data_IF_358580955422
#
_entry.id   IF_358580955422
#
_cell.length_a   1.000
_cell.length_b   1.000
_cell.length_c   1.000
_cell.angle_alpha   90.00
_cell.angle_beta   90.00
_cell.angle_gamma   90.00
#
_symmetry.space_group_name_H-M   'P 1'
#
loop_
_entity.id
_entity.type
_entity.pdbx_description
1 polymer ?
#
# COMPACT_ATOMS: atom_id res chain seq x y z
N UNK A 1 4.14 -18.75 -10.29
CA UNK A 1 4.44 -18.48 -11.50
C UNK A 1 4.66 -16.96 -11.67
N UNK A 2 5.81 -16.23 -11.88
CA UNK A 2 6.23 -14.91 -11.80
C UNK A 2 5.94 -14.61 -13.09
N UNK A 3 5.03 -13.41 -13.13
CA UNK A 3 4.46 -12.73 -14.51
C UNK A 3 5.65 -11.68 -14.82
N UNK A 4 6.38 -12.22 -15.77
CA UNK A 4 7.15 -11.57 -16.76
C UNK A 4 6.87 -10.18 -17.18
N UNK A 5 5.48 -9.86 -17.59
CA UNK A 5 5.08 -8.84 -18.49
C UNK A 5 4.31 -7.91 -17.07
N UNK A 6 4.27 -8.10 -15.91
CA UNK A 6 3.94 -6.81 -15.04
C UNK A 6 5.05 -5.89 -14.31
N UNK A 7 5.19 -5.20 -14.82
CA UNK A 7 5.72 -3.28 -14.66
C UNK A 7 6.35 -3.87 -13.28
N UNK A 8 7.95 -3.52 -12.92
CA UNK A 8 8.31 -4.07 -11.44
C UNK A 8 7.91 -2.22 -10.76
N UNK A 9 8.88 -1.58 -10.18
CA UNK A 9 9.28 -0.14 -9.84
C UNK A 9 9.32 0.40 -10.81
N UNK A 10 8.70 1.23 -11.45
CA UNK A 10 8.81 2.22 -12.51
C UNK A 10 7.95 3.14 -12.49
N UNK A 11 8.05 4.45 -11.89
CA UNK A 11 6.83 5.34 -11.60
C UNK A 11 6.32 6.03 -12.49
N UNK A 12 6.79 5.69 -13.57
CA UNK A 12 6.53 6.38 -15.45
C UNK A 12 5.20 5.48 -15.50
N UNK A 13 5.18 4.54 -15.07
CA UNK A 13 3.95 3.56 -15.66
C UNK A 13 2.93 3.61 -14.79
N UNK A 14 1.56 3.96 -14.53
CA UNK A 14 0.21 3.96 -13.91
C UNK A 14 0.07 3.06 -13.33
N UNK A 15 -0.29 2.93 -12.49
CA UNK A 15 -0.81 1.75 -11.46
C UNK A 15 -2.05 1.25 -11.90
N UNK A 16 -2.77 2.07 -12.79
CA UNK A 16 -4.28 1.43 -13.48
C UNK A 16 -3.74 0.88 -14.84
N UNK A 17 -2.49 1.26 -14.86
CA UNK A 17 -1.85 0.09 -16.43
C UNK A 17 -1.54 -1.08 -15.71
N UNK A 18 -1.07 -1.39 -14.35
CA UNK A 18 -0.50 -2.43 -13.36
C UNK A 18 -1.78 -3.28 -13.62
N UNK A 19 -3.00 -2.77 -12.60
CA UNK A 19 -4.37 -3.04 -12.56
C UNK A 19 -4.93 -3.58 -13.47
N UNK A 20 -4.71 -3.34 -14.87
CA UNK A 20 -5.15 -3.75 -16.26
C UNK A 20 -4.73 -5.30 -16.98
N UNK A 21 -3.55 -5.31 -16.25
CA UNK A 21 -2.72 -6.13 -16.44
C UNK A 21 -3.01 -7.53 -15.39
N UNK A 22 -3.02 -7.49 -14.70
CA UNK A 22 -3.58 -7.60 -13.33
C UNK A 22 -4.91 -8.44 -13.22
N UNK A 23 -6.09 -7.35 -14.35
CA UNK A 23 -7.50 -7.90 -13.94
C UNK A 23 -7.33 -8.76 -15.57
N UNK A 24 -6.58 -9.18 -16.54
CA UNK A 24 -6.21 -9.61 -17.91
C UNK A 24 -5.90 -11.33 -17.42
N UNK A 25 -4.88 -11.29 -16.16
CA UNK A 25 -4.18 -12.30 -15.61
C UNK A 25 -5.86 -12.88 -14.56
N UNK A 26 -6.26 -12.32 -13.74
CA UNK A 26 -7.41 -12.80 -13.27
C UNK A 26 -8.71 -13.60 -13.93
N UNK A 27 -8.64 -12.92 -15.32
CA UNK A 27 -9.84 -13.29 -16.62
C UNK A 27 -8.99 -14.49 -17.49
N UNK A 28 -8.04 -14.59 -17.32
CA UNK A 28 -7.00 -15.81 -17.60
C UNK A 28 -7.27 -16.96 -16.45
N UNK A 29 -6.80 -17.05 -15.23
CA UNK A 29 -7.04 -18.06 -14.19
C UNK A 29 -8.41 -18.33 -14.10
N UNK A 30 -9.77 -17.67 -14.20
CA UNK A 30 -10.84 -17.90 -14.11
C UNK A 30 -11.22 -18.78 -15.15
N UNK A 31 -10.85 -18.21 -16.56
CA UNK A 31 -11.18 -18.98 -17.63
C UNK A 31 -10.53 -20.29 -17.54
N UNK A 32 -9.47 -20.83 -16.51
CA UNK A 32 -8.76 -22.18 -16.58
C UNK A 32 -9.07 -22.68 -15.43
N UNK A 33 -10.00 -22.00 -15.01
CA UNK A 33 -10.48 -23.36 -13.51
C UNK A 33 -8.97 -22.93 -12.89
N UNK A 34 -8.13 -22.03 -12.76
CA UNK A 34 -7.38 -22.30 -11.93
C UNK A 34 -6.60 -21.08 -11.67
N UNK A 35 -6.51 -20.59 -10.41
CA UNK A 35 -6.58 -19.52 -9.45
C UNK A 35 -5.54 -19.58 -8.75
N UNK A 36 -4.43 -18.93 -8.75
CA UNK A 36 -2.81 -19.17 -8.21
C UNK A 36 -3.61 -19.19 -6.40
N UNK A 37 -2.69 -19.69 -5.36
CA UNK A 37 -2.96 -20.12 -4.17
C UNK A 37 -2.50 -18.67 -3.78
N UNK A 38 -1.36 -18.02 -3.82
CA UNK A 38 -0.76 -16.83 -3.09
C UNK A 38 -0.32 -15.90 -4.55
N UNK A 39 -0.95 -14.87 -4.57
CA UNK A 39 -0.13 -13.75 -5.23
C UNK A 39 0.42 -12.27 -4.86
N UNK A 40 1.20 -12.17 -5.02
CA UNK A 40 2.07 -10.71 -4.45
C UNK A 40 1.97 -10.12 -5.71
N UNK A 41 1.66 -8.55 -5.28
CA UNK A 41 1.18 -7.32 -6.46
C UNK A 41 2.14 -5.98 -5.48
N UNK A 42 2.53 -4.86 -6.37
CA UNK A 42 3.02 -3.99 -5.86
C UNK A 42 2.49 -3.22 -6.92
N UNK A 43 1.95 -1.58 -6.23
CA UNK A 43 1.39 -0.62 -7.01
C UNK A 43 2.43 0.59 -6.06
N UNK A 44 3.20 0.95 -7.14
CA UNK A 44 4.45 2.14 -6.39
C UNK A 44 4.28 3.02 -6.11
N UNK A 45 3.07 3.65 -7.12
CA UNK A 45 3.38 5.14 -7.71
C UNK A 45 2.83 6.50 -6.06
N UNK A 46 1.91 5.51 -5.06
CA UNK A 46 2.52 5.98 -4.17
C UNK A 46 3.88 6.29 -3.58
N UNK A 47 4.51 6.07 -3.62
CA UNK A 47 6.18 6.88 -3.61
C UNK A 47 6.16 8.12 -4.33
N UNK A 48 5.58 8.70 -5.37
CA UNK A 48 5.49 9.93 -6.27
C UNK A 48 6.42 9.78 -6.46
N UNK A 49 6.80 11.23 -7.31
CA UNK A 49 7.69 11.85 -7.83
C UNK A 49 8.44 13.08 -7.32
N UNK A 50 7.94 13.27 -6.15
CA UNK A 50 8.10 14.65 -5.39
C UNK A 50 7.18 15.68 -6.22
N UNK A 51 7.94 16.86 -6.05
CA UNK A 51 7.67 18.04 -6.94
C UNK A 51 8.05 17.89 -8.02
N UNK A 52 8.88 16.98 -8.89
CA UNK A 52 9.72 16.75 -10.14
C UNK A 52 9.09 18.09 -11.39
N UNK A 53 9.63 18.99 -12.25
CA UNK A 53 8.91 19.69 -12.88
C UNK A 53 8.14 18.59 -14.66
N UNK A 54 7.12 19.60 -14.49
CA UNK A 54 6.54 18.50 -15.47
C UNK A 54 6.01 17.08 -15.48
N UNK A 55 6.28 16.31 -14.27
CA UNK A 55 5.85 15.39 -13.66
C UNK A 55 4.47 15.41 -13.12
N UNK A 56 3.71 14.44 -13.09
CA UNK A 56 2.80 14.29 -11.95
C UNK A 56 2.83 14.81 -10.79
N UNK A 57 1.75 15.87 -10.27
CA UNK A 57 1.66 16.13 -8.83
C UNK A 57 1.53 15.00 -7.84
N UNK A 58 2.30 14.47 -6.36
CA UNK A 58 1.93 13.81 -5.53
C UNK A 58 0.80 13.26 -5.50
N UNK A 59 -0.53 14.41 -5.33
CA UNK A 59 -1.76 14.24 -5.45
C UNK A 59 -2.36 13.47 -6.46
N UNK A 60 -2.01 13.38 -7.62
CA UNK A 60 -2.07 12.64 -8.56
C UNK A 60 -2.01 11.31 -8.62
N UNK A 61 -1.01 11.34 -8.32
CA UNK A 61 0.18 10.08 -8.49
C UNK A 61 -0.63 9.36 -7.10
N UNK A 62 -0.79 9.34 -5.68
CA UNK A 62 -1.57 8.67 -5.00
C UNK A 62 -3.30 8.33 -5.69
N UNK A 63 -3.66 9.21 -6.04
CA UNK A 63 -5.11 9.32 -6.09
C UNK A 63 -5.25 8.38 -7.21
N UNK A 64 -4.46 8.16 -8.18
CA UNK A 64 -4.56 7.07 -9.85
C UNK A 64 -4.13 5.56 -8.90
N UNK A 65 -3.10 5.46 -7.55
CA UNK A 65 -2.99 4.52 -7.44
C UNK A 65 -4.05 3.93 -6.58
N UNK A 66 -4.89 4.91 -5.84
CA UNK A 66 -6.08 4.37 -5.03
C UNK A 66 -7.08 3.68 -6.40
N UNK A 67 -7.16 4.63 -6.90
CA UNK A 67 -8.39 4.12 -8.07
C UNK A 67 -7.36 2.62 -8.54
N UNK A 68 -6.56 2.55 -9.29
CA UNK A 68 -6.00 1.35 -9.48
C UNK A 68 -6.22 -0.07 -8.34
N UNK A 69 -6.10 0.50 -7.10
CA UNK A 69 -6.12 -0.63 -6.06
C UNK A 69 -7.69 -0.55 -6.29
N UNK A 70 -8.64 -0.01 -6.04
CA UNK A 70 -10.11 0.52 -6.50
C UNK A 70 -10.41 -0.99 -7.22
N UNK A 71 -10.01 -0.63 -8.64
CA UNK A 71 -9.96 -1.56 -9.92
C UNK A 71 -9.75 -3.35 -9.74
N UNK A 72 -8.49 -2.99 -8.95
CA UNK A 72 -8.19 -4.55 -8.68
C UNK A 72 -8.95 -5.56 -7.80
N UNK A 73 -9.74 -4.74 -6.52
CA UNK A 73 -10.72 -5.10 -5.44
C UNK A 73 -11.80 -5.30 -6.36
N UNK A 74 -12.52 -4.67 -7.02
CA UNK A 74 -14.04 -5.19 -8.01
C UNK A 74 -13.42 -6.01 -8.74
N UNK A 75 -12.73 -6.30 -9.93
CA UNK A 75 -12.59 -7.22 -10.53
C UNK A 75 -12.09 -8.54 -9.46
N UNK A 76 -11.65 -8.29 -8.74
CA UNK A 76 -11.39 -9.78 -7.69
C UNK A 76 -12.49 -10.43 -7.06
N UNK A 77 -13.39 -9.00 -7.06
CA UNK A 77 -14.76 -9.26 -6.28
C UNK A 77 -15.92 -9.83 -7.57
N UNK A 78 -15.35 -9.99 -8.72
CA UNK A 78 -16.65 -10.42 -10.01
C UNK A 78 -15.94 -11.61 -10.00
N UNK A 79 -14.83 -11.97 -9.85
CA UNK A 79 -14.60 -13.58 -9.84
C UNK A 79 -15.20 -14.56 -9.39
N UNK A 80 -15.43 -15.44 -10.06
CA UNK A 80 -16.16 -17.25 -9.66
C UNK A 80 -15.46 -17.35 -8.13
N UNK A 81 -14.23 -17.28 -8.16
CA UNK A 81 -13.30 -17.43 -6.89
C UNK A 81 -13.46 -16.56 -5.87
N UNK A 82 -13.90 -15.31 -6.11
CA UNK A 82 -13.98 -14.35 -4.69
C UNK A 82 -14.48 -15.08 -3.43
N UNK A 83 -15.55 -15.75 -3.52
CA UNK A 83 -16.08 -16.90 -2.30
C UNK A 83 -15.08 -17.08 -1.10
N UNK A 84 -14.22 -17.36 -1.85
CA UNK A 84 -12.93 -18.09 -1.29
C UNK A 84 -11.52 -17.10 -1.18
N UNK A 85 -11.31 -16.09 -1.34
CA UNK A 85 -10.58 -14.94 -1.73
C UNK A 85 -10.00 -14.46 -0.59
N UNK A 86 -9.12 -14.34 -0.01
CA UNK A 86 -8.71 -12.91 0.82
C UNK A 86 -7.52 -11.85 0.53
N UNK A 87 -7.97 -10.78 0.48
CA UNK A 87 -6.55 -9.73 -0.29
C UNK A 87 -6.35 -8.64 0.97
N UNK A 88 -5.13 -8.62 1.51
CA UNK A 88 -4.36 -7.74 2.11
C UNK A 88 -3.52 -6.59 1.49
N UNK A 89 -3.94 -5.60 1.78
CA UNK A 89 -3.10 -4.55 1.07
C UNK A 89 -2.21 -3.48 2.50
N UNK A 90 -0.93 -3.40 2.23
CA UNK A 90 -0.42 -2.67 3.01
C UNK A 90 1.12 -2.18 1.92
N UNK A 91 1.43 -0.96 3.03
CA UNK A 91 2.58 -0.47 2.14
C UNK A 91 3.83 -1.13 2.92
N UNK A 92 5.22 -1.00 1.96
CA UNK A 92 6.06 -1.22 2.58
C UNK A 92 7.01 -0.73 3.38
N UNK A 93 6.62 0.64 4.46
CA UNK A 93 6.93 1.36 5.10
C UNK A 93 5.72 2.52 5.65
N UNK A 94 6.35 3.43 6.06
CA UNK A 94 5.40 4.27 6.80
C UNK A 94 5.35 5.72 6.21
N UNK A 95 7.07 5.38 5.12
CA UNK A 95 7.19 7.42 4.40
C UNK A 95 8.00 8.11 5.44
N UNK A 96 8.87 7.57 6.30
CA UNK A 96 8.87 8.41 7.75
C UNK A 96 8.10 9.58 7.80
N UNK A 97 7.17 9.30 7.77
CA UNK A 97 5.91 9.91 7.80
C UNK A 97 5.41 10.82 9.55
N UNK A 98 5.25 11.72 9.78
CA UNK A 98 4.89 11.81 11.05
C UNK A 98 3.65 11.54 11.57
N UNK A 99 3.49 10.45 12.19
CA UNK A 99 2.13 9.84 13.07
C UNK A 99 2.21 10.51 14.50
N UNK A 100 1.09 10.47 14.77
CA UNK A 100 0.80 11.03 16.27
C UNK A 100 0.84 9.88 17.56
N UNK A 101 0.41 8.84 17.05
CA UNK A 101 0.64 7.10 18.01
C UNK A 101 2.14 6.77 17.83
N UNK A 102 2.57 6.57 16.50
CA UNK A 102 3.82 6.09 15.92
C UNK A 102 4.07 6.07 14.72
N UNK A 103 5.41 6.63 14.91
CA UNK A 103 6.42 6.66 12.98
C UNK A 103 6.26 5.70 12.00
N UNK A 104 6.27 4.62 12.95
CA UNK A 104 6.16 3.09 12.02
C UNK A 104 4.85 2.26 11.48
N UNK A 105 3.51 3.55 11.82
CA UNK A 105 2.54 3.25 11.66
C UNK A 105 2.08 3.27 10.65
N UNK A 106 1.33 2.34 9.62
CA UNK A 106 1.09 2.32 8.29
C UNK A 106 -0.18 1.72 7.86
N UNK A 107 -0.80 1.87 6.99
CA UNK A 107 -2.09 1.64 6.30
C UNK A 107 -2.24 -0.06 6.44
N UNK A 108 -3.34 -0.57 6.78
CA UNK A 108 -3.49 -2.29 6.52
C UNK A 108 -5.22 -2.06 6.31
N UNK A 109 -5.06 -2.57 4.88
CA UNK A 109 -6.66 -2.97 4.41
C UNK A 109 -6.89 -4.31 3.94
N UNK A 110 -8.06 -4.89 4.43
CA UNK A 110 -8.49 -6.44 4.07
C UNK A 110 -9.94 -6.24 3.22
N UNK A 111 -9.83 -7.00 2.22
CA UNK A 111 -10.80 -7.44 0.86
C UNK A 111 -11.07 -8.80 0.89
N UNK A 112 -12.13 -9.80 2.00
CA UNK A 112 -12.46 -10.63 0.99
C UNK A 112 -14.09 -10.69 2.06
N UNK A 113 -15.18 -11.88 1.36
CA UNK A 113 -16.33 -12.15 1.13
C UNK A 113 -16.40 -12.51 3.09
N UNK A 114 -14.96 -13.18 3.47
CA UNK A 114 -15.17 -12.80 5.20
C UNK A 114 -14.47 -12.05 5.94
N UNK A 115 -14.09 -10.72 5.28
CA UNK A 115 -13.63 -9.51 6.03
C UNK A 115 -14.73 -8.96 6.47
N UNK A 116 -14.74 -8.36 7.96
CA UNK A 116 -15.86 -7.35 8.38
C UNK A 116 -16.10 -6.14 7.77
N UNK A 117 -17.04 -5.84 7.06
CA UNK A 117 -17.12 -4.75 6.94
C UNK A 117 -17.44 -3.59 7.58
N UNK A 118 -17.82 -2.22 7.17
CA UNK A 118 -17.86 -1.51 7.76
C UNK A 118 -17.38 -1.00 9.35
N UNK A 119 -16.19 -1.66 9.75
CA UNK A 119 -15.74 -1.90 11.15
C UNK A 119 -14.15 -1.82 10.68
N UNK A 120 -13.49 -0.66 11.53
CA UNK A 120 -12.18 -0.37 12.22
C UNK A 120 -11.89 -1.35 13.15
N UNK A 121 -10.26 -2.31 12.70
CA UNK A 121 -9.95 -2.89 13.78
C UNK A 121 -8.93 -2.05 14.20
N UNK A 122 -9.07 -2.40 15.54
CA UNK A 122 -8.00 -1.46 16.57
C UNK A 122 -7.05 -2.39 17.09
N UNK A 123 -7.01 -3.69 16.68
CA UNK A 123 -6.03 -4.50 17.82
C UNK A 123 -4.73 -4.16 17.22
N UNK A 124 -3.23 -4.49 17.59
CA UNK A 124 -2.26 -4.12 17.01
C UNK A 124 -1.84 -4.81 16.26
N UNK A 125 -1.37 -4.80 15.25
CA UNK A 125 -0.90 -5.44 13.89
C UNK A 125 0.52 -5.29 13.21
N UNK A 126 1.41 -6.22 12.63
CA UNK A 126 2.86 -5.61 12.01
C UNK A 126 2.43 -6.31 10.67
N UNK A 127 3.79 -6.19 9.98
CA UNK A 127 3.62 -6.86 8.61
C UNK A 127 3.81 -8.93 8.81
N UNK A 128 4.39 -8.51 10.01
CA UNK A 128 4.44 -10.28 10.12
C UNK A 128 2.92 -11.08 10.78
N UNK A 129 2.03 -10.29 11.25
CA UNK A 129 1.02 -10.61 11.29
C UNK A 129 0.31 -11.17 10.12
N UNK A 130 0.43 -10.13 8.78
CA UNK A 130 0.06 -10.42 7.61
C UNK A 130 0.29 -11.78 7.21
N UNK A 131 1.80 -11.82 7.41
CA UNK A 131 2.11 -13.38 6.50
C UNK A 131 2.21 -14.60 7.83
N UNK A 132 1.62 -14.20 9.07
CA UNK A 132 1.15 -15.38 9.85
C UNK A 132 -0.57 -15.75 9.45
N UNK A 133 -1.01 -14.60 8.89
CA UNK A 133 -2.52 -14.70 8.52
C UNK A 133 -2.56 -15.20 7.36
N UNK A 134 -1.40 -15.31 6.26
CA UNK A 134 -1.39 -16.45 5.12
C UNK A 134 -1.13 -17.10 5.20
N UNK A 135 -0.08 -17.60 5.95
CA UNK A 135 0.33 -19.01 6.56
C UNK A 135 -1.37 -20.05 6.57
N UNK A 136 -1.75 -19.16 7.78
CA UNK A 136 -2.45 -19.88 8.41
C UNK A 136 -4.27 -20.13 7.81
N UNK A 137 -4.19 -19.19 6.34
CA UNK A 137 -5.01 -19.57 5.26
C UNK A 137 -4.19 -20.87 4.14
N UNK A 138 -3.08 -20.88 4.39
CA UNK A 138 -2.40 -21.58 2.93
C UNK A 138 -2.04 -22.77 3.89
N UNK A 139 -2.54 -23.26 5.18
CA UNK A 139 -2.00 -24.49 5.92
C UNK A 139 -0.21 -24.61 5.91
N UNK A 140 0.43 -23.08 5.73
CA UNK A 140 1.89 -23.16 6.11
C UNK A 140 2.47 -23.11 7.47
N UNK A 141 3.25 -23.77 7.64
CA UNK A 141 4.09 -23.09 8.81
C UNK A 141 4.95 -22.23 9.12
N UNK A 142 5.10 -21.64 10.52
CA UNK A 142 5.65 -20.54 10.20
C UNK A 142 7.11 -20.39 9.76
N UNK A 143 7.25 -19.31 8.82
CA UNK A 143 8.90 -19.03 8.51
C UNK A 143 10.37 -19.15 9.81
N UNK A 144 9.42 -18.52 10.97
CA UNK A 144 10.59 -18.07 11.82
C UNK A 144 9.93 -18.03 12.74
N UNK A 145 10.62 -16.90 14.50
CA UNK A 145 9.84 -16.90 15.63
C UNK A 145 9.40 -15.79 15.31
N UNK A 146 9.34 -14.76 13.92
CA UNK A 146 8.82 -13.49 14.32
C UNK A 146 7.56 -13.72 13.93
N UNK A 147 7.04 -14.70 12.92
CA UNK A 147 5.45 -14.86 12.08
C UNK A 147 4.93 -15.86 12.82
N UNK A 148 5.50 -16.95 13.74
CA UNK A 148 4.95 -17.78 14.94
C UNK A 148 4.78 -17.27 15.69
N UNK A 149 4.88 -15.84 16.40
CA UNK A 149 4.53 -15.27 17.53
C UNK A 149 3.98 -14.13 17.59
N UNK A 150 3.58 -13.97 15.94
CA UNK A 150 2.78 -13.05 15.91
C UNK A 150 1.27 -13.05 15.68
N UNK A 151 0.50 -11.43 15.82
CA UNK A 151 -0.97 -11.65 16.33
C UNK A 151 -2.02 -11.95 14.71
N UNK A 152 -2.50 -12.90 14.32
CA UNK A 152 -3.58 -13.36 13.03
C UNK A 152 -3.94 -11.94 13.20
N UNK A 153 -5.11 -11.72 12.24
CA UNK A 153 -5.76 -10.87 11.61
C UNK A 153 -6.91 -11.39 12.23
N UNK A 154 -7.18 -12.68 12.64
CA UNK A 154 -8.74 -13.19 13.12
C UNK A 154 -10.28 -12.12 14.00
N UNK A 155 -9.70 -11.12 13.99
CA UNK A 155 -10.22 -9.37 14.70
C UNK A 155 -11.07 -9.34 13.15
N UNK A 156 -10.16 -8.88 12.58
CA UNK A 156 -10.53 -8.58 10.97
C UNK A 156 -11.62 -9.21 10.08
N UNK A 157 -11.97 -10.73 10.33
CA UNK A 157 -12.89 -11.88 9.50
C UNK A 157 -13.75 -12.33 10.56
N UNK A 158 -14.86 -12.39 9.74
CA UNK A 158 -16.26 -13.28 10.46
C UNK A 158 -16.75 -14.41 9.65
N UNK A 159 -17.67 -15.13 10.22
CA UNK A 159 -17.82 -16.45 9.92
C UNK A 159 -18.76 -16.69 8.87
N UNK A 160 -19.50 -15.81 8.61
CA UNK A 160 -20.41 -15.32 7.95
C UNK A 160 -20.31 -14.96 7.09
N UNK A 161 -19.78 -15.17 5.80
CA UNK A 161 -19.27 -14.28 4.60
C UNK A 161 -20.91 -13.72 3.57
N UNK A 162 -20.37 -12.29 3.44
CA UNK A 162 -21.08 -11.28 2.45
C UNK A 162 -20.52 -11.22 1.05
N UNK A 163 -20.55 -11.91 0.24
CA UNK A 163 -19.83 -12.26 -0.87
C UNK A 163 -20.57 -10.90 -2.24
N UNK A 164 -21.05 -9.89 -1.20
CA UNK A 164 -21.53 -8.63 -2.38
C UNK A 164 -20.28 -8.10 -3.06
N UNK A 165 -20.31 -8.00 -4.43
CA UNK A 165 -19.03 -7.44 -5.64
C UNK A 165 -18.30 -6.53 -4.58
N UNK A 166 -17.34 -5.56 -5.00
CA UNK A 166 -17.13 -4.33 -4.31
C UNK A 166 -17.10 -3.83 -5.66
N UNK A 167 -17.40 -2.51 -5.49
CA UNK A 167 -17.60 -1.58 -6.41
C UNK A 167 -16.31 -0.36 -6.30
N UNK A 168 -15.32 -0.08 -7.11
CA UNK A 168 -14.54 1.32 -7.03
C UNK A 168 -15.47 2.06 -6.87
N UNK A 169 -14.50 3.48 -6.16
CA UNK A 169 -15.16 4.44 -6.30
C UNK A 169 -14.25 5.34 -6.91
N UNK A 170 -15.01 6.51 -8.15
CA UNK A 170 -14.69 7.05 -9.04
C UNK A 170 -13.34 8.08 -8.67
N UNK A 171 -12.37 8.57 -8.99
CA UNK A 171 -11.29 9.39 -8.21
C UNK A 171 -11.99 10.34 -8.59
N UNK A 172 -11.98 11.30 -8.12
CA UNK A 172 -12.36 13.45 -7.48
C UNK A 172 -11.48 13.77 -7.78
N UNK A 173 -9.94 13.33 -7.95
CA UNK A 173 -8.66 14.36 -8.08
C UNK A 173 -8.80 14.28 -9.46
N UNK A 174 -8.10 15.64 -10.38
CA UNK A 174 -7.29 14.99 -11.73
C UNK A 174 -6.52 14.16 -11.57
N UNK A 175 -6.08 13.03 -12.17
CA UNK A 175 -5.17 12.19 -12.53
C UNK A 175 -3.73 12.94 -13.36
N UNK A 176 -4.10 13.78 -14.18
CA UNK A 176 -3.14 14.09 -15.05
C UNK A 176 -2.71 15.37 -14.61
N UNK A 177 -2.90 16.03 -13.54
CA UNK A 177 -2.28 17.28 -12.83
C UNK A 177 -0.90 17.18 -12.77
N UNK A 178 -0.18 18.27 -13.38
CA UNK A 178 1.64 17.94 -13.29
C UNK A 178 1.63 19.54 -12.36
N UNK A 179 3.13 18.40 -11.79
CA UNK A 179 3.91 19.49 -11.37
C UNK A 179 3.93 21.10 -12.16
N UNK A 180 4.50 22.51 -11.54
CA UNK A 180 4.83 23.27 -12.00
C UNK A 180 6.23 23.62 -13.09
N UNK A 181 6.29 23.93 -14.00
CA UNK A 181 7.83 23.88 -14.64
C UNK A 181 8.65 24.81 -14.35
N UNK A 182 8.11 25.90 -13.36
CA UNK A 182 9.55 27.05 -12.77
C UNK A 182 9.75 26.27 -11.65
N UNK A 183 9.36 24.77 -10.86
CA UNK A 183 9.96 24.36 -9.75
C UNK A 183 11.43 23.61 -10.00
N UNK A 184 12.00 23.79 -9.51
CA UNK A 184 13.20 23.28 -9.22
C UNK A 184 13.61 21.98 -8.34
N UNK A 185 12.91 21.20 -8.01
CA UNK A 185 13.39 20.08 -7.01
C UNK A 185 15.03 19.74 -6.82
N UNK A 186 15.58 19.22 -5.89
CA UNK A 186 16.72 19.60 -5.36
C UNK A 186 16.91 17.77 -5.27
N UNK A 187 16.16 17.10 -5.73
CA UNK A 187 16.16 15.47 -5.63
C UNK A 187 16.22 15.18 -7.36
N UNK A 188 17.82 14.60 -7.44
CA UNK A 188 18.00 14.00 -8.83
C UNK A 188 17.09 13.03 -8.98
N UNK A 189 17.16 13.18 -10.37
CA UNK A 189 15.81 12.65 -11.08
C UNK A 189 16.41 10.65 -11.35
N UNK A 190 17.36 10.73 -11.28
CA UNK A 190 17.85 9.02 -11.11
C UNK A 190 17.28 9.11 -10.02
N UNK A 191 17.12 9.29 -9.11
CA UNK A 191 17.04 8.78 -7.61
C UNK A 191 15.52 8.30 -7.62
N UNK A 192 14.90 8.47 -8.43
CA UNK A 192 13.64 7.89 -8.40
C UNK A 192 13.22 6.47 -9.33
N UNK A 193 14.81 6.37 -9.28
CA UNK A 193 14.31 5.00 -10.36
C UNK A 193 14.10 3.85 -9.53
N UNK A 194 14.72 3.80 -8.25
CA UNK A 194 14.97 2.84 -7.28
C UNK A 194 14.03 3.09 -6.37
N UNK A 195 13.01 2.10 -5.65
CA UNK A 195 12.65 2.34 -4.26
C UNK A 195 13.89 3.03 -2.84
N UNK A 196 13.55 3.95 -2.23
CA UNK A 196 13.99 4.21 -0.93
C UNK A 196 15.42 4.86 -1.66
N UNK A 197 15.79 5.47 -2.61
CA UNK A 197 16.71 5.84 -2.60
C UNK A 197 16.97 7.42 -3.04
N UNK A 198 16.14 8.07 -3.35
CA UNK A 198 15.64 9.39 -3.12
C UNK A 198 16.18 9.81 -1.30
N UNK A 199 16.35 11.52 -0.87
CA UNK A 199 16.51 11.78 0.22
C UNK A 199 15.46 11.97 0.35
N UNK A 200 14.70 10.70 1.57
CA UNK A 200 13.72 11.28 2.39
C UNK A 200 12.98 12.05 3.24
N UNK A 201 14.12 12.87 3.76
CA UNK A 201 13.81 13.91 4.48
C UNK A 201 12.98 15.20 3.14
N UNK A 202 13.84 15.38 2.35
CA UNK A 202 14.02 16.06 0.99
C UNK A 202 12.27 16.09 0.45
N UNK A 203 11.94 14.68 -0.05
CA UNK A 203 11.28 14.06 -0.70
C UNK A 203 10.00 14.68 -0.03
N UNK A 204 9.48 13.95 1.75
CA UNK A 204 8.56 14.47 2.53
C UNK A 204 8.84 15.99 2.59
N UNK A 205 9.42 16.75 2.47
CA UNK A 205 9.31 17.89 2.47
C UNK A 205 8.53 19.09 1.00
N UNK A 206 9.52 18.16 -0.14
CA UNK A 206 8.55 18.30 -1.38
C UNK A 206 6.99 18.02 -1.12
N UNK A 207 6.59 17.06 -0.97
CA UNK A 207 5.64 16.36 -0.75
C UNK A 207 4.34 17.03 -0.24
N UNK A 208 4.77 17.61 1.16
CA UNK A 208 4.64 18.37 2.37
C UNK A 208 4.12 19.81 1.86
N UNK A 209 4.93 19.77 1.16
CA UNK A 209 4.72 21.63 0.11
C UNK A 209 3.63 21.61 -0.98
N UNK A 210 3.63 20.45 -1.31
CA UNK A 210 2.75 20.46 -3.03
C UNK A 210 0.92 20.36 -2.04
N UNK A 211 1.08 19.88 -0.76
CA UNK A 211 -0.35 19.57 -0.59
C UNK A 211 -0.59 20.48 1.03
N UNK A 212 -0.07 21.07 1.50
CA UNK A 212 -0.16 22.12 2.54
C UNK A 212 1.01 23.23 2.83
N UNK A 213 0.93 23.99 1.23
CA UNK A 213 2.03 24.83 0.73
C UNK A 213 1.69 26.59 1.85
N UNK A 214 3.15 26.58 1.89
CA UNK A 214 4.00 27.95 3.45
C UNK A 214 3.53 27.58 4.75
N UNK A 215 3.03 26.01 4.99
CA UNK A 215 2.69 25.48 6.35
C UNK A 215 3.83 24.34 7.09
N UNK A 216 3.98 24.37 7.83
CA UNK A 216 5.39 23.31 8.68
C UNK A 216 4.90 22.12 8.78
N UNK A 217 5.64 21.55 8.08
CA UNK A 217 5.45 19.58 8.59
C UNK A 217 5.09 19.31 10.16
N UNK A 218 4.11 18.69 10.62
CA UNK A 218 4.54 18.49 11.88
C UNK A 218 5.52 17.20 12.40
N UNK A 219 5.40 17.75 13.48
CA UNK A 219 7.12 16.81 14.16
C UNK A 219 6.76 15.33 14.20
N UNK A 220 7.96 14.89 13.80
CA UNK A 220 7.81 13.16 13.85
C UNK A 220 7.79 12.95 14.95
N UNK A 221 7.52 12.23 16.03
CA UNK A 221 6.77 11.34 17.08
C UNK A 221 7.34 9.87 16.69
N UNK A 222 8.80 9.46 17.19
CA UNK A 222 9.36 8.34 17.31
C UNK A 222 9.20 7.50 18.79
N UNK A 223 8.67 7.20 19.10
CA UNK A 223 8.21 5.92 20.46
C UNK A 223 9.64 5.07 20.39
N UNK A 224 11.02 5.86 21.02
CA UNK A 224 11.57 5.50 22.46
C UNK A 224 11.63 5.98 23.39
N UNK A 225 11.10 5.61 24.02
CA UNK A 225 11.34 6.20 25.79
C UNK A 225 11.76 5.15 26.91
N UNK A 226 13.21 5.30 26.81
CA UNK A 226 14.01 5.02 28.12
C UNK A 226 14.87 6.25 28.46
N UNK A 227 14.29 7.11 29.07
CA UNK A 227 14.63 8.29 29.45
C UNK A 227 15.83 7.35 30.92
N UNK A 228 17.34 7.25 30.10
CA UNK A 228 18.37 7.37 31.56
C UNK A 228 18.17 8.33 32.85
N UNK A 229 18.06 7.36 34.22
CA UNK A 229 17.84 9.19 35.28
C UNK A 229 19.95 8.81 34.84
N UNK A 230 19.50 10.61 34.70
CA UNK A 230 21.00 11.13 35.50
C UNK A 230 21.44 10.32 36.12
N UNK A 231 22.97 9.78 35.90
CA UNK A 231 24.40 9.13 37.07
C UNK A 231 24.50 10.35 37.90
N UNK A 232 23.88 9.61 39.03
CA UNK A 232 24.70 10.81 40.74
C UNK A 232 25.44 10.41 40.54
N UNK A 233 26.69 11.28 40.71
CA UNK A 233 27.76 11.32 40.88
C UNK A 233 27.88 10.65 42.35
#
# INVERSE_FOLDING_TARGET
ITATNYPGFVLAIPDTTRARLFADSVASWDRQGRFPDLVILWLPRDHTLGRQASQPTPRAMVAENDLALGLIVERLSQSPVWPSLAAFVLEDDAQNGPDHVDAHRSVLLVASPYARRDAVDSTFYTTASVLRTIEGILGLSPLSQYDAAATPLWNAFTRRPDPTPFVHVPTTWPLHELNPTTFRSRIPTGDFAEADEADEMELNREIWESVHPGSTPPPVRQSWVLRQPPKTK
#
